data_IF_600647429145
#
_entry.id   IF_600647429145
#
_cell.length_a   1.000
_cell.length_b   1.000
_cell.length_c   1.000
_cell.angle_alpha   90.00
_cell.angle_beta   90.00
_cell.angle_gamma   90.00
#
_symmetry.space_group_name_H-M   'P 1'
#
loop_
_entity.id
_entity.type
_entity.pdbx_description
1 polymer ?
#
# COMPACT_ATOMS: atom_id res chain seq x y z
N UNK A 1 -2.67 -3.66 -27.47
CA UNK A 1 -2.34 -4.98 -27.18
C UNK A 1 -2.94 -5.96 -25.73
N UNK A 2 -2.25 -6.72 -25.57
CA UNK A 2 -3.06 -7.87 -25.02
C UNK A 2 -1.70 -8.69 -24.37
N UNK A 3 -1.90 -8.56 -23.01
CA UNK A 3 -0.88 -9.37 -21.95
C UNK A 3 -1.50 -10.23 -20.79
N UNK A 4 -1.10 -11.54 -20.95
CA UNK A 4 -1.42 -12.87 -20.16
C UNK A 4 -0.73 -12.38 -18.63
N UNK A 5 -1.33 -12.64 -17.73
CA UNK A 5 -0.43 -12.49 -16.47
C UNK A 5 -0.91 -13.88 -15.09
N UNK A 6 -0.47 -14.58 -14.57
CA UNK A 6 -0.60 -15.19 -13.87
C UNK A 6 -1.01 -15.11 -12.18
N UNK A 7 -1.49 -13.50 -12.38
CA UNK A 7 -1.69 -13.05 -10.79
C UNK A 7 -2.57 -11.49 -11.05
N UNK A 8 -3.53 -11.76 -9.82
CA UNK A 8 -4.50 -10.74 -9.91
C UNK A 8 -4.03 -9.33 -9.27
N UNK A 9 -2.92 -9.31 -8.76
CA UNK A 9 -1.69 -8.06 -8.52
C UNK A 9 -1.13 -7.44 -10.18
N UNK A 10 -0.93 -8.33 -10.84
CA UNK A 10 -0.34 -7.85 -12.22
C UNK A 10 -1.00 -7.49 -12.99
N UNK A 11 -2.97 -7.51 -13.07
CA UNK A 11 -3.80 -7.49 -13.56
C UNK A 11 -4.06 -5.46 -12.88
N UNK A 12 -3.80 -5.60 -11.57
CA UNK A 12 -4.18 -4.56 -10.71
C UNK A 12 -2.97 -3.08 -11.68
N UNK A 13 -2.08 -4.11 -11.46
CA UNK A 13 -0.26 -3.07 -11.73
C UNK A 13 -0.73 -2.24 -13.44
N UNK A 14 -1.41 -3.16 -13.99
CA UNK A 14 -1.48 -3.28 -15.85
C UNK A 14 -2.67 -2.42 -15.74
N UNK A 15 -3.14 -2.59 -15.14
CA UNK A 15 -4.91 -1.65 -15.03
C UNK A 15 -4.51 0.02 -14.44
N UNK A 16 -3.72 -0.02 -13.49
CA UNK A 16 -3.17 1.78 -12.85
C UNK A 16 -2.28 2.49 -14.06
N UNK A 17 -1.26 0.99 -14.79
CA UNK A 17 -0.33 1.81 -15.25
C UNK A 17 -1.28 2.31 -16.71
N UNK A 18 -1.75 1.35 -17.25
CA UNK A 18 -3.07 2.06 -18.38
C UNK A 18 -3.58 3.27 -18.15
N UNK A 19 -4.26 3.32 -17.06
CA UNK A 19 -5.03 4.90 -16.53
C UNK A 19 -4.64 6.02 -16.60
N UNK A 20 -2.91 5.83 -16.00
CA UNK A 20 -1.88 6.99 -15.98
C UNK A 20 -1.55 7.33 -17.19
N UNK A 21 -1.43 6.16 -17.76
CA UNK A 21 -1.03 6.72 -19.10
C UNK A 21 -2.75 6.93 -20.72
N UNK A 22 -3.56 6.94 -19.96
CA UNK A 22 -4.82 7.44 -20.49
C UNK A 22 -5.43 6.43 -21.68
N UNK A 23 -4.58 5.05 -21.44
CA UNK A 23 -5.12 4.19 -22.22
C UNK A 23 -6.58 3.40 -21.48
N UNK A 24 -7.30 2.98 -22.40
CA UNK A 24 -8.49 1.85 -22.10
C UNK A 24 -8.10 0.27 -21.76
N UNK A 25 -8.20 0.08 -20.99
CA UNK A 25 -7.96 -1.13 -20.43
C UNK A 25 -9.10 -2.22 -20.07
N UNK A 26 -9.03 -3.38 -20.25
CA UNK A 26 -10.15 -4.22 -20.08
C UNK A 26 -9.47 -5.28 -19.63
N UNK A 27 -10.04 -6.38 -18.19
CA UNK A 27 -9.17 -7.23 -17.70
C UNK A 27 -10.37 -8.67 -17.60
N UNK A 28 -9.50 -9.56 -17.98
CA UNK A 28 -10.69 -10.79 -18.04
C UNK A 28 -10.00 -12.02 -17.96
N UNK A 29 -10.56 -12.82 -16.51
CA UNK A 29 -10.08 -14.00 -15.88
C UNK A 29 -10.29 -15.39 -16.80
N UNK A 30 -9.35 -15.80 -17.55
CA UNK A 30 -9.46 -16.77 -18.53
C UNK A 30 -9.72 -18.28 -17.34
N UNK A 31 -8.89 -18.50 -16.58
CA UNK A 31 -8.67 -19.72 -15.53
C UNK A 31 -7.96 -19.27 -14.04
N UNK A 32 -8.19 -20.42 -13.18
CA UNK A 32 -7.52 -20.29 -11.90
C UNK A 32 -5.92 -19.85 -12.35
N UNK A 33 -5.35 -18.49 -11.75
CA UNK A 33 -4.11 -18.21 -11.67
C UNK A 33 -3.75 -17.24 -13.02
N UNK A 34 -4.74 -17.07 -14.08
CA UNK A 34 -4.39 -16.49 -15.47
C UNK A 34 -5.86 -15.78 -15.61
N UNK A 35 -4.73 -14.70 -15.74
CA UNK A 35 -5.91 -13.50 -16.42
C UNK A 35 -5.43 -12.61 -17.97
N UNK A 36 -6.28 -12.29 -18.59
CA UNK A 36 -5.72 -11.23 -19.59
C UNK A 36 -6.59 -10.09 -19.38
N UNK A 37 -5.30 -9.14 -20.20
CA UNK A 37 -5.69 -7.62 -20.04
C UNK A 37 -4.96 -6.96 -20.83
N UNK A 38 -6.06 -6.46 -21.55
CA UNK A 38 -6.40 -6.00 -23.29
C UNK A 38 -6.01 -4.59 -22.90
N UNK A 39 -5.21 -3.50 -23.38
CA UNK A 39 -5.08 -1.95 -23.77
C UNK A 39 -5.42 -1.91 -24.73
N UNK A 40 -5.86 -0.72 -24.87
CA UNK A 40 -6.29 -0.10 -26.12
C UNK A 40 -5.58 1.32 -25.96
N UNK A 41 -4.43 1.35 -27.30
CA UNK A 41 -3.65 2.53 -27.10
C UNK A 41 -4.65 3.62 -28.03
N UNK A 42 -5.45 4.52 -27.75
CA UNK A 42 -5.93 5.28 -28.47
C UNK A 42 -4.80 6.04 -29.32
N UNK A 43 -5.00 6.77 -30.64
CA UNK A 43 -4.35 7.50 -31.49
C UNK A 43 -3.84 8.92 -31.13
N UNK A 44 -4.46 9.10 -29.33
CA UNK A 44 -4.41 10.48 -29.36
C UNK A 44 -3.38 10.77 -28.19
N UNK A 45 -2.99 9.48 -27.85
CA UNK A 45 -1.90 9.88 -26.20
C UNK A 45 -0.74 9.98 -26.92
N UNK A 46 -0.62 10.44 -28.37
CA UNK A 46 1.34 10.29 -29.09
C UNK A 46 1.75 12.21 -28.86
N UNK A 47 1.06 13.23 -28.26
CA UNK A 47 1.08 14.36 -28.47
C UNK A 47 1.44 14.84 -27.23
N UNK A 48 2.41 15.36 -26.24
CA UNK A 48 2.55 16.51 -25.11
C UNK A 48 2.14 16.55 -24.19
N UNK A 49 2.65 16.34 -23.14
CA UNK A 49 2.65 17.57 -22.33
C UNK A 49 2.39 17.94 -22.08
N UNK A 50 1.50 18.88 -21.11
CA UNK A 50 1.64 20.10 -20.34
C UNK A 50 0.37 20.54 -19.99
N UNK A 51 0.05 21.24 -18.64
CA UNK A 51 -1.11 21.58 -18.33
C UNK A 51 -2.28 21.57 -17.60
N UNK A 52 -2.26 21.69 -16.24
CA UNK A 52 -3.19 21.97 -14.89
C UNK A 52 -3.82 22.36 -15.82
N UNK A 53 -5.12 21.64 -14.96
CA UNK A 53 -6.69 22.60 -14.92
C UNK A 53 -7.79 22.06 -14.16
N UNK A 54 -7.80 22.45 -12.70
CA UNK A 54 -8.94 22.22 -12.04
C UNK A 54 -10.12 22.12 -12.33
N UNK A 55 -10.98 21.81 -11.55
CA UNK A 55 -12.70 21.26 -11.68
C UNK A 55 -13.61 20.25 -12.53
N UNK A 56 -13.24 19.33 -11.77
CA UNK A 56 -15.14 19.06 -11.89
C UNK A 56 -15.10 18.23 -10.52
N UNK A 57 -16.07 18.55 -9.55
CA UNK A 57 -16.69 17.48 -8.25
C UNK A 57 -17.68 16.35 -9.05
N UNK A 58 -17.56 15.21 -8.74
CA UNK A 58 -18.46 14.00 -8.47
C UNK A 58 -18.57 13.45 -7.08
N UNK A 59 -19.37 14.18 -6.22
CA UNK A 59 -19.30 13.83 -4.84
C UNK A 59 -19.59 11.66 -5.27
N UNK A 60 -18.85 11.23 -4.26
CA UNK A 60 -19.50 9.92 -4.24
C UNK A 60 -18.53 10.27 -2.58
N UNK A 61 -20.10 9.94 -1.39
CA UNK A 61 -20.34 9.66 -0.45
C UNK A 61 -19.83 9.16 0.26
N UNK A 62 -18.37 9.03 0.80
CA UNK A 62 -17.52 8.13 1.75
C UNK A 62 -18.44 8.76 2.95
N UNK A 63 -18.93 7.62 3.71
CA UNK A 63 -19.52 7.69 5.38
C UNK A 63 -18.31 8.50 6.03
N UNK A 64 -18.82 9.10 6.48
CA UNK A 64 -17.61 9.99 7.58
C UNK A 64 -17.94 9.17 9.29
N UNK A 65 -16.61 8.18 8.82
CA UNK A 65 -16.94 6.83 10.49
C UNK A 65 -15.88 8.19 11.07
N UNK A 66 -16.52 9.09 12.10
CA UNK A 66 -15.90 9.82 13.35
C UNK A 66 -15.15 9.08 14.03
N UNK A 67 -13.83 9.17 13.55
CA UNK A 67 -12.66 8.34 14.39
C UNK A 67 -12.37 9.81 14.96
N UNK A 68 -11.86 9.97 16.58
CA UNK A 68 -11.36 10.97 17.51
C UNK A 68 -9.95 11.76 16.52
N UNK A 69 -10.33 13.11 16.71
CA UNK A 69 -9.45 13.78 16.36
C UNK A 69 -8.23 13.61 16.35
N UNK A 70 -7.46 12.46 15.53
CA UNK A 70 -5.99 12.36 15.82
C UNK A 70 -5.25 13.07 14.37
N UNK A 71 -4.61 13.90 15.20
CA UNK A 71 -3.78 14.93 14.02
C UNK A 71 -2.64 14.51 13.30
N UNK A 72 -2.72 13.83 11.89
CA UNK A 72 -2.23 13.41 10.86
C UNK A 72 -0.86 14.19 10.61
N UNK A 73 0.28 13.71 10.44
CA UNK A 73 1.17 14.24 9.14
C UNK A 73 1.00 14.41 8.18
N UNK A 74 1.63 14.84 7.27
CA UNK A 74 2.05 14.03 5.78
C UNK A 74 3.49 13.12 5.95
N UNK A 75 3.85 12.46 6.74
CA UNK A 75 4.79 11.32 7.06
C UNK A 75 4.10 9.56 6.91
N UNK A 76 5.13 9.37 6.03
CA UNK A 76 5.01 7.97 5.87
C UNK A 76 6.10 7.08 6.35
N UNK A 77 5.60 5.77 7.35
CA UNK A 77 6.62 5.22 7.51
C UNK A 77 6.42 3.74 6.98
N UNK A 78 7.83 3.22 6.61
CA UNK A 78 7.92 2.38 5.40
C UNK A 78 8.76 1.25 6.58
N UNK A 79 8.45 -0.27 6.53
CA UNK A 79 8.91 -1.05 7.31
C UNK A 79 9.14 -2.68 6.47
N UNK A 80 10.18 -2.32 6.06
CA UNK A 80 10.68 -3.80 5.03
C UNK A 80 11.15 -5.04 5.29
N UNK A 81 11.38 -4.49 7.04
CA UNK A 81 11.92 -6.12 7.33
C UNK A 81 10.73 -6.42 8.41
N UNK A 82 11.17 -7.28 9.18
CA UNK A 82 10.22 -8.11 10.76
C UNK A 82 11.22 -7.62 11.30
N UNK A 83 12.13 -7.15 11.53
CA UNK A 83 13.23 -6.52 12.38
C UNK A 83 13.91 -4.95 12.61
N UNK A 84 14.42 -4.68 13.61
CA UNK A 84 14.90 -3.02 13.07
C UNK A 84 16.64 -3.12 13.47
N UNK A 85 17.11 -2.58 12.09
CA UNK A 85 18.44 -2.46 12.21
C UNK A 85 19.30 -3.70 11.75
N UNK A 86 20.44 -4.06 11.38
CA UNK A 86 21.20 -4.77 10.84
C UNK A 86 22.04 -5.66 11.86
N UNK A 87 22.26 -5.62 13.03
CA UNK A 87 22.91 -6.19 13.87
C UNK A 87 22.06 -7.30 14.38
N UNK A 88 21.90 -7.70 15.95
CA UNK A 88 21.21 -8.86 16.21
C UNK A 88 19.85 -9.01 16.18
N UNK A 89 19.27 -10.33 15.06
CA UNK A 89 18.46 -10.69 14.89
C UNK A 89 17.29 -10.27 15.93
N UNK A 90 17.44 -10.82 17.29
CA UNK A 90 16.17 -11.26 18.28
C UNK A 90 15.89 -9.73 19.03
N UNK A 91 17.52 -8.98 18.87
CA UNK A 91 17.44 -7.69 19.38
C UNK A 91 16.17 -6.65 18.48
N UNK A 92 16.98 -6.83 17.03
CA UNK A 92 15.72 -6.33 16.05
C UNK A 92 14.43 -6.17 16.09
N UNK A 93 14.14 -7.62 16.25
CA UNK A 93 12.17 -8.28 16.60
C UNK A 93 11.98 -6.99 18.16
N UNK A 94 12.92 -6.72 18.84
CA UNK A 94 12.48 -6.24 20.00
C UNK A 94 11.97 -4.91 19.91
N UNK A 95 13.45 -4.19 18.96
CA UNK A 95 13.06 -3.05 18.56
C UNK A 95 12.12 -2.79 17.80
N UNK A 96 11.71 -2.98 16.71
CA UNK A 96 10.55 -2.92 15.65
C UNK A 96 9.21 -3.27 16.41
N UNK A 97 9.07 -3.55 17.33
CA UNK A 97 7.87 -3.98 18.44
C UNK A 97 7.74 -2.58 19.03
N UNK A 98 9.17 -2.15 19.70
CA UNK A 98 8.96 -1.21 20.79
C UNK A 98 8.92 0.32 19.72
N UNK A 99 9.43 0.27 18.36
CA UNK A 99 9.23 1.47 17.20
C UNK A 99 7.80 1.54 17.10
N UNK A 100 7.15 0.35 16.58
CA UNK A 100 5.49 0.20 16.52
C UNK A 100 4.71 0.71 17.38
N UNK A 101 4.62 0.26 18.93
CA UNK A 101 4.35 0.31 19.97
C UNK A 101 4.47 2.62 20.30
N UNK A 102 5.42 3.19 20.11
CA UNK A 102 6.26 4.07 20.23
C UNK A 102 5.52 5.55 19.15
N UNK A 103 5.07 4.55 17.67
CA UNK A 103 4.16 5.32 16.54
C UNK A 103 2.77 5.93 17.41
N UNK A 104 2.22 4.98 18.39
CA UNK A 104 0.68 4.84 18.87
C UNK A 104 0.92 5.64 20.02
N UNK A 105 2.18 6.16 20.47
CA UNK A 105 2.12 7.16 21.62
C UNK A 105 2.43 8.47 21.21
N UNK A 106 2.46 8.28 19.62
CA UNK A 106 2.55 10.10 19.17
C UNK A 106 1.55 10.83 19.14
N UNK A 107 1.67 12.26 19.23
CA UNK A 107 0.87 13.12 19.24
C UNK A 107 0.52 13.71 17.31
N UNK A 108 1.06 13.21 17.08
CA UNK A 108 0.95 13.47 15.60
C UNK A 108 1.69 12.18 14.93
N UNK A 109 0.46 11.14 14.43
CA UNK A 109 0.54 10.25 13.55
C UNK A 109 0.69 10.07 11.74
N UNK A 110 1.48 9.08 12.01
CA UNK A 110 1.76 8.74 10.65
C UNK A 110 0.45 9.01 9.52
N UNK A 111 0.37 9.44 8.43
CA UNK A 111 -0.44 9.43 7.27
C UNK A 111 -0.54 7.82 6.96
N UNK A 112 0.39 7.48 6.63
CA UNK A 112 0.68 5.23 6.16
C UNK A 112 1.59 5.20 6.17
N UNK A 113 1.23 4.19 7.29
CA UNK A 113 2.40 2.56 7.38
C UNK A 113 2.32 1.42 5.55
N UNK A 114 3.31 1.65 5.07
CA UNK A 114 3.67 0.66 4.10
C UNK A 114 4.47 -0.47 4.60
N UNK A 115 3.85 -1.70 4.13
CA UNK A 115 4.70 -2.96 4.50
C UNK A 115 4.91 -3.80 3.33
N UNK A 116 6.53 -4.14 3.16
CA UNK A 116 6.88 -4.91 2.04
C UNK A 116 7.68 -5.72 2.54
N UNK A 117 8.30 -6.89 1.56
CA UNK A 117 9.33 -7.77 1.99
C UNK A 117 9.12 -8.13 3.38
N UNK A 118 10.44 -8.69 4.11
CA UNK A 118 10.04 -9.11 5.81
C UNK A 118 8.91 -8.61 6.33
N UNK A 119 8.63 -7.19 6.42
CA UNK A 119 7.83 -6.37 7.18
C UNK A 119 6.43 -6.75 6.86
N UNK A 120 5.82 -7.34 5.63
CA UNK A 120 4.76 -7.50 5.37
C UNK A 120 4.23 -9.10 6.43
N UNK A 121 5.24 -9.80 7.18
CA UNK A 121 4.68 -10.64 8.24
C UNK A 121 4.62 -9.85 9.91
N UNK A 122 4.37 -8.56 9.51
CA UNK A 122 4.22 -7.99 10.76
C UNK A 122 2.72 -7.54 10.80
N UNK A 123 2.52 -7.50 9.80
CA UNK A 123 0.21 -7.20 9.59
C UNK A 123 -0.36 -8.43 9.97
N UNK A 124 0.28 -9.66 9.85
CA UNK A 124 -0.38 -11.23 9.78
C UNK A 124 -0.54 -11.45 10.71
N UNK A 125 -1.10 -12.71 10.75
CA UNK A 125 -1.11 -13.99 12.00
C UNK A 125 0.00 -14.08 12.96
N UNK A 126 0.09 -14.43 14.25
CA UNK A 126 0.84 -14.37 15.02
C UNK A 126 1.58 -13.14 15.13
N UNK A 127 1.38 -12.48 14.87
CA UNK A 127 2.66 -11.26 14.66
C UNK A 127 2.49 -10.63 16.20
N UNK A 128 3.34 -9.87 17.16
CA UNK A 128 3.51 -9.26 18.14
C UNK A 128 2.82 -7.99 18.24
N UNK A 129 2.96 -7.42 17.08
CA UNK A 129 2.69 -5.68 16.80
C UNK A 129 1.65 -5.65 16.22
N UNK A 130 0.23 -6.70 16.55
CA UNK A 130 -1.17 -6.99 15.35
C UNK A 130 -1.91 -6.09 16.40
N UNK A 131 -1.62 -5.85 17.75
CA UNK A 131 -2.89 -4.92 18.58
C UNK A 131 -2.20 -3.19 18.48
N UNK A 132 -0.57 -3.31 17.99
CA UNK A 132 -0.65 -1.55 18.16
C UNK A 132 -0.79 -1.03 16.69
N UNK A 133 -0.86 -1.96 16.49
CA UNK A 133 -1.23 -1.86 14.32
C UNK A 133 -2.56 -1.73 14.37
N UNK A 134 -3.38 -2.49 14.71
CA UNK A 134 -5.13 -1.86 14.87
C UNK A 134 -5.34 -0.96 15.68
N UNK A 135 -4.81 -0.40 16.40
CA UNK A 135 -5.09 0.91 17.70
C UNK A 135 -4.32 2.03 16.56
N UNK A 136 -3.38 1.75 15.58
CA UNK A 136 -2.74 2.97 14.55
C UNK A 136 -4.02 3.05 13.11
N UNK A 137 -4.14 2.22 13.10
CA UNK A 137 -5.51 2.09 11.96
C UNK A 137 -7.42 2.37 12.41
N UNK A 138 -7.34 2.08 13.70
CA UNK A 138 -8.70 2.49 13.97
C UNK A 138 -8.48 4.19 14.82
N UNK A 139 -7.09 4.68 14.73
CA UNK A 139 -7.00 6.54 14.91
C UNK A 139 -6.96 6.74 13.46
N UNK A 140 -6.86 5.82 12.04
CA UNK A 140 -6.83 6.85 11.14
C UNK A 140 -6.51 6.74 10.06
N UNK A 141 -4.60 5.66 10.86
CA UNK A 141 -3.36 5.47 9.75
C UNK A 141 -3.79 4.60 9.18
N UNK A 142 -3.76 5.01 8.02
CA UNK A 142 -3.20 4.27 6.73
C UNK A 142 -2.63 2.45 6.77
N UNK A 143 -2.81 1.43 6.87
CA UNK A 143 -1.91 0.40 6.87
C UNK A 143 -2.10 -0.57 5.86
N UNK A 144 -1.25 -0.54 4.75
CA UNK A 144 -0.86 -0.86 3.47
C UNK A 144 0.22 -1.85 3.44
N UNK A 145 -0.18 -3.08 2.93
CA UNK A 145 0.99 -4.60 2.70
C UNK A 145 0.94 -4.91 1.31
N UNK A 146 1.89 -5.17 0.85
CA UNK A 146 2.20 -5.29 -0.48
C UNK A 146 1.94 -6.53 -0.65
N UNK A 147 0.99 -6.56 -1.46
CA UNK A 147 0.42 -8.21 -2.10
C UNK A 147 1.52 -9.37 -2.82
N UNK A 148 2.02 -8.55 -3.34
CA UNK A 148 3.46 -9.73 -3.50
C UNK A 148 3.98 -10.41 -2.69
N UNK A 149 4.22 -9.63 -1.74
CA UNK A 149 5.42 -10.22 -0.62
C UNK A 149 4.56 -11.19 0.04
N UNK A 150 3.58 -10.83 0.42
CA UNK A 150 2.05 -11.60 1.07
C UNK A 150 2.08 -13.23 0.18
N UNK A 151 1.74 -12.83 -1.26
CA UNK A 151 1.96 -14.55 -2.10
C UNK A 151 3.25 -15.18 -1.87
N UNK A 152 4.38 -14.24 -1.97
CA UNK A 152 5.79 -14.67 -1.86
C UNK A 152 5.96 -15.28 -0.45
N UNK A 153 5.37 -15.08 0.59
CA UNK A 153 5.57 -15.80 2.01
C UNK A 153 4.48 -16.52 2.28
N UNK A 154 3.35 -16.74 1.12
CA UNK A 154 2.30 -17.54 1.73
C UNK A 154 1.28 -16.74 2.65
N UNK A 155 1.05 -15.51 2.64
CA UNK A 155 0.53 -15.02 3.91
C UNK A 155 -0.46 -14.19 3.09
N UNK A 156 -1.26 -14.42 2.06
CA UNK A 156 -2.49 -13.69 1.26
C UNK A 156 -3.63 -13.66 2.44
N UNK A 157 -3.91 -15.05 3.17
CA UNK A 157 -5.32 -15.22 3.28
C UNK A 157 -4.89 -14.45 5.09
N UNK A 158 -4.00 -14.36 5.33
CA UNK A 158 -3.26 -14.23 7.16
C UNK A 158 -3.30 -13.03 7.49
N UNK A 159 -3.47 -11.94 6.58
CA UNK A 159 -3.52 -10.41 6.68
C UNK A 159 -4.69 -10.28 7.87
N UNK A 160 -3.96 -9.77 9.25
CA UNK A 160 -5.14 -9.21 10.04
C UNK A 160 -5.38 -7.75 10.54
N UNK A 161 -4.46 -7.02 9.76
CA UNK A 161 -4.40 -5.82 10.01
C UNK A 161 -4.04 -5.22 8.22
N UNK A 162 -5.14 -3.73 8.30
CA UNK A 162 -5.04 -2.71 6.61
C UNK A 162 -5.18 -3.32 5.66
N UNK A 163 -5.18 -3.14 4.19
CA UNK A 163 -5.14 -3.36 3.72
C UNK A 163 -3.92 -3.79 2.32
N UNK A 164 -4.22 -4.78 1.30
CA UNK A 164 -3.23 -5.37 0.64
C UNK A 164 -3.56 -4.20 -0.77
N UNK A 165 -2.07 -4.03 -0.74
CA UNK A 165 -1.66 -3.05 -1.93
C UNK A 165 -0.40 -3.82 -2.93
N UNK A 166 -0.39 -2.23 -3.91
CA UNK A 166 0.42 -2.97 -4.89
C UNK A 166 2.04 -1.72 -5.19
N UNK A 167 2.95 -2.00 -6.06
CA UNK A 167 4.00 -1.47 -5.60
C UNK A 167 3.94 0.10 -6.34
N UNK A 168 3.08 0.02 -7.28
CA UNK A 168 2.87 1.43 -7.78
C UNK A 168 2.08 2.70 -7.05
N UNK A 169 1.23 1.83 -5.62
CA UNK A 169 0.26 2.69 -4.25
C UNK A 169 1.72 2.90 -3.60
N UNK A 170 2.84 1.61 -3.03
CA UNK A 170 3.68 2.21 -2.51
C UNK A 170 4.53 2.96 -3.10
N UNK A 171 4.86 2.95 -4.25
CA UNK A 171 5.98 4.40 -4.97
C UNK A 171 5.35 5.59 -4.94
N UNK A 172 3.92 5.45 -5.26
CA UNK A 172 2.97 7.04 -5.37
C UNK A 172 3.48 7.77 -3.91
N UNK A 173 2.75 6.46 -2.60
CA UNK A 173 2.74 7.43 -1.02
C UNK A 173 4.24 7.79 -0.78
N UNK A 174 5.32 6.52 -1.36
CA UNK A 174 6.67 7.23 -0.91
C UNK A 174 7.09 8.62 -1.59
N UNK A 175 6.69 8.74 -2.82
CA UNK A 175 6.98 9.99 -3.71
C UNK A 175 6.13 11.63 -3.68
N UNK A 176 4.87 10.69 -2.38
CA UNK A 176 4.17 12.17 -2.60
C UNK A 176 4.48 12.64 -0.88
N UNK A 177 5.19 12.02 -0.07
CA UNK A 177 5.33 12.05 1.07
C UNK A 177 6.26 13.33 1.14
N UNK A 178 5.71 13.84 2.32
CA UNK A 178 6.41 15.11 3.07
C UNK A 178 7.52 14.83 3.95
N UNK A 179 7.51 14.26 4.54
CA UNK A 179 8.57 13.06 5.15
C UNK A 179 8.61 11.27 5.52
N UNK A 180 9.70 10.61 5.13
CA UNK A 180 9.68 8.94 4.86
C UNK A 180 10.36 9.05 5.75
N UNK A 181 9.91 7.94 6.89
CA UNK A 181 10.89 7.33 8.03
C UNK A 181 10.79 5.79 7.94
N UNK A 182 12.12 5.18 7.85
CA UNK A 182 12.34 3.65 7.56
C UNK A 182 13.37 3.55 8.82
N UNK A 183 12.36 2.98 9.65
CA UNK A 183 13.64 2.48 10.70
C UNK A 183 14.33 0.83 10.16
#
# INVERSE_FOLDING_TARGET
>A
METLVDNEIAVQNLTKMANQKGYGVKSEKISDGQYKVTMEIGEEAAAGNTALSANDAAETEKEENCAPNAIHGNTVVVISADHMGEGDEELGKVLIKGFIYALTEQDVLPQTILFYNGGAKLTCEESPTLEDLKSLEAQGVEILTCGTCLNHYGLTDKLQVGSVTNMYVIAEKMTQAGNIVKP
#
